data_IF_939779780187
#
_entry.id   IF_939779780187
#
_cell.length_a   1.000
_cell.length_b   1.000
_cell.length_c   1.000
_cell.angle_alpha   90.00
_cell.angle_beta   90.00
_cell.angle_gamma   90.00
#
_symmetry.space_group_name_H-M   'P 1'
#
loop_
_entity.id
_entity.type
_entity.pdbx_description
1 polymer ?
#
# COMPACT_ATOMS: atom_id res chain seq x y z
N UNK A 1 12.56 17.59 12.39
CA UNK A 1 12.32 17.22 13.37
C UNK A 1 10.89 17.05 14.15
N UNK A 2 10.06 18.07 13.27
CA UNK A 2 8.53 17.71 13.82
C UNK A 2 7.43 17.07 12.70
N UNK A 3 8.13 16.89 11.77
CA UNK A 3 7.35 16.09 10.62
C UNK A 3 8.02 14.74 10.08
N UNK A 4 9.43 14.97 9.28
CA UNK A 4 9.72 13.97 8.69
C UNK A 4 9.95 12.47 9.70
N UNK A 5 10.66 12.69 10.28
CA UNK A 5 11.14 11.82 11.77
C UNK A 5 9.87 11.36 12.91
N UNK A 6 8.81 11.69 13.00
CA UNK A 6 7.88 11.40 13.94
C UNK A 6 6.76 10.65 12.79
N UNK A 7 6.61 11.34 11.02
CA UNK A 7 5.64 10.49 10.23
C UNK A 7 6.79 9.48 9.97
N UNK A 8 7.61 9.05 9.50
CA UNK A 8 8.01 8.25 9.04
C UNK A 8 8.40 7.07 10.23
N UNK A 9 8.03 7.19 11.48
CA UNK A 9 8.23 5.99 12.79
C UNK A 9 6.75 5.30 12.46
N UNK A 10 6.05 6.50 12.20
CA UNK A 10 4.59 6.16 12.55
C UNK A 10 4.12 5.02 11.46
N UNK A 11 5.01 4.91 10.02
CA UNK A 11 4.92 5.05 8.65
C UNK A 11 5.14 3.52 8.45
N UNK A 12 6.46 3.69 9.08
CA UNK A 12 7.09 2.34 8.83
C UNK A 12 7.58 1.54 9.92
N UNK A 13 6.74 1.83 11.11
CA UNK A 13 6.53 1.08 11.98
C UNK A 13 8.71 0.58 12.69
N UNK A 14 9.12 0.77 12.32
CA UNK A 14 10.94 0.34 12.44
C UNK A 14 11.60 1.46 12.68
N UNK A 15 12.61 1.33 13.27
CA UNK A 15 13.82 2.53 13.68
C UNK A 15 14.12 2.88 12.54
N UNK A 16 13.94 3.95 12.06
CA UNK A 16 14.92 4.86 11.16
C UNK A 16 16.45 4.50 10.54
N UNK A 17 16.65 4.47 11.69
CA UNK A 17 18.45 4.09 11.79
C UNK A 17 18.62 2.75 11.12
N UNK A 18 17.87 1.55 11.10
CA UNK A 18 17.91 0.17 10.61
C UNK A 18 17.55 0.28 8.81
N UNK A 19 16.94 1.34 8.65
CA UNK A 19 16.88 1.56 7.51
C UNK A 19 17.35 1.87 6.49
N UNK A 20 18.29 1.60 5.31
CA UNK A 20 18.76 2.01 4.29
C UNK A 20 17.93 3.62 4.10
N UNK A 21 19.08 4.79 2.99
CA UNK A 21 18.28 5.94 2.03
C UNK A 21 18.00 5.42 0.95
N UNK A 22 18.17 4.26 0.37
CA UNK A 22 17.63 4.46 -1.13
C UNK A 22 16.11 4.21 -1.75
N UNK A 23 15.53 3.86 -1.12
CA UNK A 23 13.48 4.09 -0.86
C UNK A 23 13.92 5.86 -1.26
N UNK A 24 14.47 7.00 -0.10
CA UNK A 24 14.50 8.33 -0.83
C UNK A 24 14.26 8.86 -1.93
N UNK A 25 14.94 8.04 -3.07
CA UNK A 25 15.64 8.46 -4.09
C UNK A 25 14.04 8.74 -5.39
N UNK A 26 14.07 9.68 -5.76
CA UNK A 26 13.06 9.93 -6.72
C UNK A 26 11.61 10.10 -5.99
N UNK A 27 11.78 9.24 -4.34
CA UNK A 27 9.81 9.17 -3.77
C UNK A 27 9.98 10.85 -3.24
N UNK A 28 11.32 11.42 -2.53
CA UNK A 28 11.30 12.49 -1.58
C UNK A 28 11.91 13.46 -2.46
N UNK A 29 11.85 14.94 -2.81
CA UNK A 29 12.59 15.97 -3.11
C UNK A 29 13.38 15.90 -2.13
N UNK A 30 14.03 16.48 -3.24
CA UNK A 30 15.49 17.29 -2.16
C UNK A 30 15.47 18.89 -1.56
N UNK A 31 15.13 18.97 -0.40
CA UNK A 31 15.29 20.83 -0.50
C UNK A 31 15.39 21.47 -1.18
N UNK A 32 15.19 22.34 -1.81
CA UNK A 32 15.34 23.69 -2.25
C UNK A 32 14.98 24.98 -1.81
N UNK A 33 16.41 25.56 -1.37
CA UNK A 33 16.62 26.68 0.09
C UNK A 33 15.32 27.78 -0.75
N UNK A 34 15.77 28.35 -1.86
CA UNK A 34 14.87 29.43 -2.72
C UNK A 34 13.18 29.46 -2.38
N UNK A 35 13.23 27.66 -2.95
CA UNK A 35 12.03 27.61 -2.49
C UNK A 35 11.32 27.56 -1.08
N UNK A 36 11.71 26.97 -0.04
CA UNK A 36 12.10 27.11 1.28
C UNK A 36 11.53 28.45 1.77
N UNK A 37 12.55 29.26 1.40
CA UNK A 37 12.38 30.60 1.53
C UNK A 37 11.02 31.77 0.71
N UNK A 38 10.92 31.72 -0.38
CA UNK A 38 9.70 31.73 -1.14
C UNK A 38 8.68 31.00 -0.16
N UNK A 39 8.52 30.38 -0.51
CA UNK A 39 7.23 29.50 0.61
C UNK A 39 6.84 30.01 1.65
N UNK A 40 8.18 30.39 2.63
CA UNK A 40 7.96 31.17 3.63
C UNK A 40 7.35 32.60 3.90
N UNK A 41 7.46 33.52 2.73
CA UNK A 41 7.44 34.68 2.50
C UNK A 41 5.64 34.57 2.04
N UNK A 42 5.14 33.79 0.49
CA UNK A 42 4.06 33.91 0.32
C UNK A 42 3.92 32.14 0.25
N UNK A 43 1.95 31.59 -0.04
CA UNK A 43 1.85 30.30 -0.70
C UNK A 43 2.49 30.09 -2.21
N UNK A 44 2.84 28.67 -2.37
CA UNK A 44 3.39 28.48 -3.42
C UNK A 44 2.54 28.37 -4.57
N UNK A 45 2.36 28.96 -5.72
CA UNK A 45 1.85 29.21 -6.68
C UNK A 45 1.45 27.60 -7.05
N UNK A 46 2.22 26.92 -7.02
CA UNK A 46 2.59 25.56 -8.47
C UNK A 46 2.45 24.98 -7.03
N UNK A 47 1.44 23.65 -7.48
CA UNK A 47 2.25 22.01 -6.53
C UNK A 47 3.20 21.87 -6.53
N UNK A 48 4.13 21.20 -5.83
CA UNK A 48 5.75 21.10 -5.36
C UNK A 48 5.13 18.99 -5.07
N UNK A 49 6.20 18.41 -5.83
CA UNK A 49 6.46 16.94 -5.34
C UNK A 49 6.00 15.87 -5.85
N UNK A 50 6.13 14.81 -6.08
CA UNK A 50 5.80 13.79 -6.63
C UNK A 50 4.42 13.30 -7.13
N UNK A 51 3.50 14.20 -5.96
CA UNK A 51 2.08 13.70 -6.36
C UNK A 51 1.23 15.02 -6.49
N UNK A 52 1.94 16.32 -6.80
CA UNK A 52 1.65 17.01 -7.46
C UNK A 52 0.33 17.35 -8.25
N UNK A 53 0.59 16.31 -9.22
CA UNK A 53 -0.51 16.07 -10.36
C UNK A 53 -0.58 14.18 -10.40
N UNK A 54 -1.59 14.34 -10.67
CA UNK A 54 -2.11 12.71 -10.63
C UNK A 54 -3.09 12.56 -11.65
N UNK A 55 -3.12 11.24 -12.23
CA UNK A 55 -4.71 11.02 -13.35
C UNK A 55 -5.43 9.71 -12.63
N UNK A 56 -6.34 9.62 -13.16
CA UNK A 56 -7.70 9.00 -11.79
C UNK A 56 -8.96 8.98 -12.84
N UNK A 57 -9.50 7.49 -12.87
CA UNK A 57 -10.26 6.95 -13.61
C UNK A 57 -11.63 8.45 -12.97
N UNK A 58 -12.16 8.97 -14.10
CA UNK A 58 -13.64 9.58 -14.09
C UNK A 58 -14.59 8.99 -13.27
N UNK A 59 -15.02 7.98 -13.68
CA UNK A 59 -16.08 6.86 -13.36
C UNK A 59 -15.15 5.33 -12.63
N UNK A 60 -15.92 4.67 -11.99
CA UNK A 60 -15.74 3.45 -11.65
C UNK A 60 -14.27 3.10 -10.82
N UNK A 61 -13.71 4.61 -10.31
CA UNK A 61 -12.90 4.73 -9.42
C UNK A 61 -11.59 3.70 -9.89
N UNK A 62 -10.84 3.66 -8.97
CA UNK A 62 -9.12 3.03 -9.47
C UNK A 62 -9.37 2.00 -10.43
N UNK A 63 -10.59 0.93 -10.00
CA UNK A 63 -10.77 -0.35 -10.57
C UNK A 63 -11.16 -0.42 -12.15
N UNK A 64 -11.68 0.79 -12.53
CA UNK A 64 -11.97 1.34 -13.85
C UNK A 64 -10.84 1.28 -14.86
N UNK A 65 -9.23 1.49 -14.21
CA UNK A 65 -8.47 1.30 -14.48
C UNK A 65 -7.74 0.04 -15.54
N UNK A 66 -8.06 -0.73 -14.02
CA UNK A 66 -8.10 -1.90 -14.49
C UNK A 66 -9.01 -3.10 -15.26
N UNK A 67 -10.13 -2.92 -15.57
CA UNK A 67 -11.72 -3.45 -16.38
C UNK A 67 -11.09 -2.94 -17.80
N UNK A 68 -10.36 -1.85 -17.99
CA UNK A 68 -9.92 -1.15 -18.84
C UNK A 68 -9.47 -2.22 -19.83
N UNK A 69 -8.15 -2.85 -19.37
CA UNK A 69 -7.43 -4.38 -20.20
C UNK A 69 -7.92 -5.21 -20.12
N UNK A 70 -9.48 -5.58 -19.65
CA UNK A 70 -10.07 -6.65 -20.28
C UNK A 70 -10.50 -6.96 -21.20
N UNK A 71 -11.08 -6.01 -22.39
CA UNK A 71 -11.13 -6.26 -23.65
C UNK A 71 -10.33 -6.58 -24.59
N UNK A 72 -8.46 -6.52 -24.01
CA UNK A 72 -7.62 -6.53 -24.80
C UNK A 72 -6.87 -7.96 -24.21
N UNK A 73 -7.33 -8.69 -23.50
CA UNK A 73 -6.56 -9.84 -23.42
C UNK A 73 -7.31 -11.16 -23.59
N UNK A 74 -6.38 -12.27 -24.64
CA UNK A 74 -6.56 -13.16 -25.19
C UNK A 74 -6.45 -14.17 -24.72
N UNK A 75 -6.25 -14.06 -23.47
CA UNK A 75 -5.88 -15.34 -22.61
C UNK A 75 -7.19 -15.48 -21.42
N UNK A 76 -7.34 -16.80 -21.11
CA UNK A 76 -8.04 -16.81 -20.20
C UNK A 76 -7.99 -16.53 -18.52
N UNK A 77 -8.77 -15.36 -18.18
CA UNK A 77 -8.49 -14.44 -16.31
C UNK A 77 -9.58 -15.46 -15.98
N UNK A 78 -8.63 -16.36 -14.78
CA UNK A 78 -9.42 -17.09 -13.97
C UNK A 78 -9.55 -15.94 -12.38
N UNK A 79 -11.24 -15.69 -11.98
CA UNK A 79 -10.88 -15.35 -10.50
C UNK A 79 -11.50 -16.21 -9.67
N UNK A 80 -11.35 -16.00 -8.22
CA UNK A 80 -11.75 -16.23 -6.92
C UNK A 80 -10.94 -18.06 -7.34
N UNK A 81 -10.37 -17.76 -7.36
CA UNK A 81 -9.12 -19.18 -7.36
C UNK A 81 -7.79 -18.66 -7.15
N UNK A 82 -7.17 -19.57 -6.14
CA UNK A 82 -5.72 -18.70 -5.34
C UNK A 82 -4.64 -20.18 -5.78
N UNK A 83 -3.71 -19.88 -5.96
CA UNK A 83 -2.55 -20.96 -6.29
C UNK A 83 -1.65 -21.60 -4.67
N UNK A 84 -2.55 -22.78 -4.72
CA UNK A 84 -1.79 -23.21 -3.24
C UNK A 84 -0.39 -23.73 -2.93
N UNK A 85 0.28 -23.86 -4.17
CA UNK A 85 1.40 -24.53 -3.97
C UNK A 85 2.27 -24.38 -5.50
N UNK A 86 3.56 -24.16 -5.09
CA UNK A 86 4.05 -23.87 -6.54
C UNK A 86 5.53 -25.23 -6.52
N UNK A 87 5.21 -25.95 -7.63
CA UNK A 87 6.64 -26.70 -7.47
C UNK A 87 7.73 -27.00 -9.17
N UNK A 88 8.56 -25.87 -8.48
CA UNK A 88 9.65 -25.34 -9.53
C UNK A 88 9.86 -26.31 -10.35
N UNK A 89 10.62 -27.10 -9.80
CA UNK A 89 11.54 -28.36 -10.39
C UNK A 89 10.42 -29.32 -11.96
N UNK A 90 9.74 -29.71 -11.25
CA UNK A 90 8.37 -29.74 -12.14
C UNK A 90 7.52 -28.91 -12.84
N UNK A 91 7.40 -27.57 -12.78
CA UNK A 91 7.56 -26.56 -13.30
C UNK A 91 6.16 -26.64 -13.45
N UNK A 92 5.35 -26.72 -11.98
CA UNK A 92 3.63 -27.02 -12.25
C UNK A 92 2.96 -26.31 -10.95
N UNK A 93 2.30 -25.66 -10.51
CA UNK A 93 1.50 -25.09 -9.29
C UNK A 93 0.02 -25.73 -9.32
N UNK A 94 0.06 -26.00 -7.97
CA UNK A 94 -1.42 -26.43 -7.91
C UNK A 94 -2.57 -25.10 -6.91
N UNK A 95 -3.82 -25.61 -7.45
CA UNK A 95 -4.53 -24.18 -7.18
C UNK A 95 -5.39 -24.83 -6.28
N UNK A 96 -6.08 -23.78 -5.05
CA UNK A 96 -7.10 -23.90 -4.26
C UNK A 96 -8.04 -25.09 -4.56
N UNK A 97 -8.85 -24.98 -5.68
CA UNK A 97 -9.73 -26.03 -6.12
C UNK A 97 -9.31 -27.59 -6.41
N UNK A 98 -7.64 -27.68 -5.96
CA UNK A 98 -7.49 -28.79 -6.10
C UNK A 98 -6.55 -29.00 -7.82
N UNK A 99 -6.82 -28.44 -9.14
CA UNK A 99 -6.74 -28.42 -10.17
C UNK A 99 -4.72 -28.41 -9.69
N UNK A 100 -4.35 -29.00 -11.23
CA UNK A 100 -2.57 -28.94 -11.10
C UNK A 100 -2.37 -28.11 -12.90
N UNK A 101 -1.97 -27.25 -12.63
CA UNK A 101 -1.30 -26.38 -14.26
C UNK A 101 0.36 -26.73 -14.33
N UNK A 102 0.68 -26.91 -15.45
CA UNK A 102 2.08 -27.07 -16.09
C UNK A 102 1.85 -25.74 -16.64
N UNK A 103 3.64 -25.43 -16.55
CA UNK A 103 3.95 -23.77 -17.18
C UNK A 103 5.40 -23.77 -17.87
N UNK A 104 5.52 -23.55 -18.78
CA UNK A 104 7.00 -23.36 -19.38
C UNK A 104 7.86 -21.97 -18.82
N UNK A 105 6.48 -21.18 -18.68
CA UNK A 105 7.16 -19.67 -18.04
C UNK A 105 5.69 -19.09 -17.19
N UNK A 106 6.43 -19.28 -15.83
CA UNK A 106 5.85 -18.32 -14.72
C UNK A 106 6.01 -16.89 -14.25
N UNK A 107 5.36 -16.22 -14.80
CA UNK A 107 5.30 -14.76 -14.07
C UNK A 107 4.18 -14.20 -12.70
N UNK A 108 5.51 -14.20 -11.73
CA UNK A 108 4.46 -13.79 -10.14
C UNK A 108 4.65 -12.64 -10.02
N UNK A 109 2.67 -11.89 -9.49
CA UNK A 109 2.85 -10.73 -9.15
C UNK A 109 2.51 -10.80 -7.62
N UNK A 110 2.87 -11.85 -6.85
CA UNK A 110 2.49 -12.52 -5.53
C UNK A 110 3.74 -11.25 -4.53
N UNK A 111 3.20 -11.15 -3.59
CA UNK A 111 4.21 -10.54 -2.44
C UNK A 111 5.16 -11.55 -2.38
N UNK A 112 7.56 -11.25 -2.48
CA UNK A 112 8.21 -11.95 -3.19
C UNK A 112 8.34 -12.99 -1.61
N UNK A 113 8.05 -12.89 -0.30
CA UNK A 113 7.68 -13.78 0.67
C UNK A 113 6.93 -14.64 0.99
N UNK A 114 6.03 -14.42 0.43
CA UNK A 114 4.58 -15.65 0.23
C UNK A 114 5.01 -16.08 -1.28
N UNK A 115 5.45 -15.80 -2.00
CA UNK A 115 5.97 -17.04 -3.40
C UNK A 115 6.78 -17.98 -2.82
N UNK A 116 7.71 -17.51 -2.07
CA UNK A 116 8.99 -18.42 -1.60
C UNK A 116 7.75 -18.87 -0.79
N UNK A 117 7.10 -18.96 0.10
CA UNK A 117 6.31 -19.70 1.26
C UNK A 117 5.62 -20.68 0.54
N UNK A 118 4.75 -20.86 -0.83
CA UNK A 118 4.49 -22.06 -1.63
C UNK A 118 5.05 -22.65 -2.51
N UNK A 119 6.36 -22.12 -1.92
CA UNK A 119 7.27 -23.24 -2.91
C UNK A 119 7.94 -23.97 -1.88
N UNK A 120 7.86 -23.76 -0.41
CA UNK A 120 8.16 -24.51 1.09
C UNK A 120 9.34 -24.93 0.78
N UNK A 121 9.53 -26.17 1.30
CA UNK A 121 10.85 -27.38 0.96
C UNK A 121 11.80 -27.14 0.03
N UNK A 122 10.81 -27.04 -1.29
CA UNK A 122 11.17 -27.23 -2.62
C UNK A 122 12.18 -26.19 -2.32
N UNK A 123 12.06 -24.70 -2.17
CA UNK A 123 12.74 -23.43 -2.33
C UNK A 123 14.08 -24.27 -1.08
N UNK A 124 16.00 -23.79 -1.44
CA UNK A 124 16.52 -23.92 -1.19
C UNK A 124 16.62 -23.07 0.04
N UNK A 125 17.33 -24.01 1.06
CA UNK A 125 17.34 -23.40 2.51
C UNK A 125 17.80 -21.47 2.71
N UNK A 126 18.72 -21.29 1.76
CA UNK A 126 19.18 -19.76 2.27
C UNK A 126 18.33 -19.23 1.14
N UNK A 127 17.36 -19.31 0.32
CA UNK A 127 16.31 -18.74 -0.26
C UNK A 127 15.16 -18.90 0.79
N UNK A 128 14.90 -19.59 1.26
CA UNK A 128 13.86 -19.24 2.29
C UNK A 128 14.21 -18.43 3.55
N UNK A 129 15.59 -18.48 4.16
CA UNK A 129 15.51 -17.90 5.21
C UNK A 129 15.72 -16.09 4.23
N UNK A 130 16.37 -16.15 3.36
CA UNK A 130 16.62 -15.14 2.93
C UNK A 130 15.02 -14.46 2.52
N UNK A 131 13.74 -14.92 2.55
CA UNK A 131 12.62 -14.81 2.41
C UNK A 131 12.14 -14.01 3.55
N UNK A 132 12.08 -15.08 4.74
CA UNK A 132 11.88 -14.63 6.11
C UNK A 132 12.42 -13.32 7.02
N UNK A 133 13.68 -13.14 6.06
CA UNK A 133 14.15 -11.69 6.69
C UNK A 133 13.66 -10.34 5.69
N UNK A 134 12.55 -10.78 4.90
CA UNK A 134 12.15 -9.54 4.16
C UNK A 134 11.41 -9.22 4.94
N UNK A 135 11.27 -7.93 5.12
CA UNK A 135 9.80 -6.52 6.24
C UNK A 135 9.38 -5.91 5.16
N UNK A 136 7.83 -5.92 6.05
CA UNK A 136 7.13 -4.82 5.39
C UNK A 136 6.42 -4.31 6.68
N UNK A 137 5.10 -3.74 6.32
CA UNK A 137 4.17 -3.16 6.97
C UNK A 137 3.05 -3.57 6.63
N UNK A 138 1.98 -3.55 7.29
CA UNK A 138 0.50 -3.49 6.98
C UNK A 138 -0.04 -2.32 6.60
N UNK A 139 -1.01 -2.41 5.93
CA UNK A 139 -1.81 -0.94 6.30
C UNK A 139 -3.75 -1.44 6.64
N UNK A 140 -4.29 -1.10 7.40
CA UNK A 140 -5.74 -1.05 7.72
C UNK A 140 -6.09 0.38 6.91
N UNK A 141 -7.01 -0.13 5.85
CA UNK A 141 -8.04 1.08 5.37
C UNK A 141 -8.93 1.12 6.64
N UNK A 142 -9.65 1.96 7.44
CA UNK A 142 -10.38 2.90 7.83
C UNK A 142 -11.86 3.84 6.76
N UNK A 143 -12.49 3.33 5.74
CA UNK A 143 -13.32 4.21 4.89
C UNK A 143 -14.42 4.18 5.91
N UNK A 144 -14.42 5.90 5.34
CA UNK A 144 -16.01 6.71 5.80
C UNK A 144 -16.53 7.45 5.07
N UNK A 145 -18.16 7.07 5.05
CA UNK A 145 -18.79 8.38 3.62
C UNK A 145 -19.48 8.93 4.83
N UNK A 146 -19.38 10.14 4.21
CA UNK A 146 -19.66 11.42 5.60
C UNK A 146 -20.70 11.88 5.00
N UNK A 147 -22.12 12.50 5.63
CA UNK A 147 -23.18 13.09 5.31
C UNK A 147 -22.96 14.80 4.98
N UNK A 148 -22.08 15.08 4.05
CA UNK A 148 -21.58 16.54 3.67
C UNK A 148 -20.98 16.43 2.25
N UNK A 149 -21.41 17.44 1.55
CA UNK A 149 -20.69 17.65 -0.05
C UNK A 149 -19.21 17.40 -0.01
N UNK A 150 -18.68 18.35 0.90
CA UNK A 150 -17.16 18.73 0.50
C UNK A 150 -16.64 18.82 1.96
N UNK A 151 -15.31 18.28 2.15
CA UNK A 151 -14.43 18.33 4.09
C UNK A 151 -13.21 19.23 3.66
N UNK A 152 -12.75 18.98 2.50
CA UNK A 152 -11.41 19.28 2.67
C UNK A 152 -10.73 19.69 0.78
N UNK A 153 -10.34 20.52 0.24
CA UNK A 153 -9.90 20.83 -1.02
C UNK A 153 -8.49 19.41 -1.02
N UNK A 154 -7.88 19.47 -0.07
CA UNK A 154 -6.96 18.53 0.10
C UNK A 154 -6.94 16.86 -0.79
N UNK A 155 -5.97 15.69 -1.44
CA UNK A 155 -5.93 14.89 -1.29
C UNK A 155 -5.36 14.03 -0.34
N UNK A 156 -4.45 14.51 0.02
CA UNK A 156 -3.91 13.57 1.37
C UNK A 156 -3.22 14.49 1.84
N UNK A 157 -3.45 14.23 3.61
CA UNK A 157 -3.65 14.68 4.72
C UNK A 157 -2.78 14.07 5.57
N UNK A 158 -1.18 14.34 5.81
CA UNK A 158 -0.40 13.65 6.41
C UNK A 158 -0.42 13.77 8.29
N UNK A 159 -0.20 12.89 8.90
CA UNK A 159 -0.54 13.12 10.69
C UNK A 159 0.87 12.59 11.10
N UNK A 160 1.87 13.31 11.35
CA UNK A 160 3.22 12.82 12.27
C UNK A 160 2.82 12.68 13.56
N UNK A 161 1.50 13.26 14.29
CA UNK A 161 1.05 13.34 15.77
C UNK A 161 0.33 12.15 16.12
N UNK A 162 -0.46 12.15 17.32
CA UNK A 162 -0.31 10.91 17.63
C UNK A 162 -2.25 10.14 17.30
N UNK A 163 -2.44 10.69 16.19
CA UNK A 163 -3.56 10.13 15.66
C UNK A 163 -3.25 8.80 15.26
N UNK A 164 -4.74 7.82 15.30
CA UNK A 164 -4.61 6.54 14.67
C UNK A 164 -3.82 5.83 13.12
N UNK A 165 -4.17 7.15 12.59
CA UNK A 165 -3.52 7.00 11.10
C UNK A 165 -2.74 7.92 11.01
N UNK A 166 -1.84 7.21 9.83
CA UNK A 166 -0.67 8.26 9.50
C UNK A 166 -1.06 9.46 8.18
N UNK A 167 -1.90 8.60 7.73
CA UNK A 167 -2.88 9.43 6.46
C UNK A 167 -4.18 9.65 6.39
N UNK A 168 -4.82 10.61 5.88
CA UNK A 168 -6.24 10.59 5.18
C UNK A 168 -5.82 10.84 3.86
N UNK A 169 -6.98 9.63 3.11
CA UNK A 169 -6.64 9.96 1.50
C UNK A 169 -8.40 10.59 1.32
N UNK A 170 -8.29 11.73 1.27
CA UNK A 170 -10.14 11.86 0.34
C UNK A 170 -10.25 11.86 -0.70
N UNK A 171 -11.09 11.04 -1.10
CA UNK A 171 -10.52 10.48 -2.18
C UNK A 171 -11.79 10.85 -3.43
N UNK A 172 -12.77 11.58 -2.03
CA UNK A 172 -14.23 12.24 -2.93
C UNK A 172 -13.39 13.21 -3.51
N UNK A 173 -12.34 13.88 -3.83
CA UNK A 173 -11.52 14.45 -4.52
C UNK A 173 -10.85 14.33 -5.60
N UNK A 174 -10.47 12.63 -5.58
CA UNK A 174 -9.91 12.32 -7.07
C UNK A 174 -10.96 12.70 -7.75
N UNK A 175 -12.52 12.06 -8.27
CA UNK A 175 -13.05 12.71 -8.70
C UNK A 175 -14.73 12.44 -8.22
N UNK A 176 -15.64 13.74 -9.10
CA UNK A 176 -16.62 14.14 -8.63
C UNK A 176 -17.72 13.17 -8.43
N UNK A 177 -17.76 11.79 -9.72
CA UNK A 177 -17.94 10.67 -9.43
C UNK A 177 -17.98 9.46 -7.80
N UNK A 178 -17.09 10.19 -7.59
CA UNK A 178 -17.09 8.88 -6.01
C UNK A 178 -17.48 9.13 -5.19
N UNK A 179 -18.67 9.92 -5.26
CA UNK A 179 -19.30 10.76 -4.13
C UNK A 179 -20.64 10.17 -4.53
N UNK A 180 -21.46 9.92 -3.57
CA UNK A 180 -22.99 10.38 -3.88
C UNK A 180 -23.56 11.52 -3.78
N UNK A 181 -24.52 11.87 -4.28
CA UNK A 181 -25.32 13.11 -3.98
C UNK A 181 -25.09 13.45 -1.94
N UNK A 182 -24.49 14.75 -1.85
CA UNK A 182 -24.74 15.22 -0.66
C UNK A 182 -23.45 14.43 0.71
N UNK A 183 -22.90 13.53 -0.17
CA UNK A 183 -21.80 12.73 0.74
C UNK A 183 -20.74 12.96 0.27
N UNK A 184 -19.56 12.70 0.94
CA UNK A 184 -18.02 12.81 0.68
C UNK A 184 -17.41 11.23 1.79
N UNK A 185 -16.40 10.96 0.25
CA UNK A 185 -15.63 9.59 1.14
C UNK A 185 -14.50 10.05 1.51
N UNK A 186 -13.45 9.55 2.76
CA UNK A 186 -12.21 10.01 3.14
C UNK A 186 -11.72 8.35 3.37
N UNK A 187 -10.60 8.51 3.31
CA UNK A 187 -10.37 6.97 3.75
C UNK A 187 -8.99 7.15 4.85
N UNK A 188 -8.90 6.60 6.07
CA UNK A 188 -7.99 6.78 7.55
C UNK A 188 -6.98 5.41 7.55
N UNK A 189 -5.44 5.79 7.04
CA UNK A 189 -4.85 5.04 6.64
C UNK A 189 -3.82 4.29 7.73
N UNK A 190 -4.18 3.31 8.51
CA UNK A 190 -3.41 2.95 9.85
C UNK A 190 -2.74 2.03 9.43
N UNK A 191 -0.87 1.74 9.96
CA UNK A 191 -0.11 1.24 9.54
C UNK A 191 0.13 0.38 10.58
N UNK A 192 0.21 -0.64 10.40
CA UNK A 192 0.78 -2.01 11.65
C UNK A 192 1.27 -3.33 11.20
N UNK A 193 2.06 -3.84 12.10
CA UNK A 193 2.54 -5.04 11.88
C UNK A 193 3.01 -5.94 13.05
N UNK A 194 2.92 -7.43 12.92
CA UNK A 194 2.55 -8.39 13.89
C UNK A 194 2.84 -8.34 14.96
N UNK A 195 3.89 -7.89 15.35
CA UNK A 195 5.04 -7.12 16.58
C UNK A 195 4.68 -5.92 17.02
N UNK A 196 3.50 -4.76 16.54
CA UNK A 196 2.99 -3.73 16.79
C UNK A 196 1.89 -3.56 15.74
N UNK A 197 0.23 -4.47 16.72
CA UNK A 197 -0.88 -5.00 16.46
C UNK A 197 -1.51 -3.59 16.45
N UNK A 198 -2.79 -3.54 15.90
CA UNK A 198 -3.83 -2.30 15.77
C UNK A 198 -4.08 -2.58 17.34
N UNK A 199 -4.36 -1.69 18.00
CA UNK A 199 -4.91 -0.92 19.41
C UNK A 199 -6.46 -1.32 19.62
N UNK A 200 -7.20 -1.74 18.15
CA UNK A 200 -8.60 -2.09 18.72
C UNK A 200 -8.91 -3.05 16.87
N UNK A 201 -9.73 -3.53 16.92
CA UNK A 201 -10.60 -4.07 15.60
C UNK A 201 -12.20 -3.64 15.61
N UNK A 202 -12.73 -4.09 14.45
CA UNK A 202 -13.86 -3.76 13.60
C UNK A 202 -14.85 -2.23 14.11
N UNK A 203 -15.51 -2.12 15.08
CA UNK A 203 -16.54 -1.24 15.38
C UNK A 203 -15.38 -0.65 15.99
N UNK A 204 -15.05 -0.98 17.09
CA UNK A 204 -13.77 -0.11 17.81
C UNK A 204 -12.53 0.71 17.05
N UNK A 205 -12.50 0.17 16.09
CA UNK A 205 -11.47 0.72 15.07
C UNK A 205 -11.64 2.20 14.41
N UNK A 206 -13.41 1.71 14.05
CA UNK A 206 -13.90 2.63 12.56
C UNK A 206 -14.26 3.77 14.04
N UNK A 207 -14.69 3.85 15.50
CA UNK A 207 -15.31 4.85 16.35
C UNK A 207 -13.90 5.29 16.54
N UNK A 208 -12.67 4.86 16.93
CA UNK A 208 -11.74 5.53 17.15
C UNK A 208 -11.08 6.78 15.94
N UNK A 209 -11.03 5.84 14.85
CA UNK A 209 -10.46 6.92 13.94
C UNK A 209 -11.63 7.93 13.47
N UNK A 210 -13.03 7.84 13.53
CA UNK A 210 -14.04 8.83 13.94
C UNK A 210 -13.63 10.10 14.85
N UNK A 211 -13.17 9.21 15.89
CA UNK A 211 -12.95 10.45 17.66
C UNK A 211 -11.59 10.85 16.85
N UNK A 212 -10.70 10.52 16.51
CA UNK A 212 -9.56 11.34 15.56
C UNK A 212 -9.48 12.16 14.65
N UNK A 213 -10.94 11.65 14.02
CA UNK A 213 -10.89 12.59 12.40
C UNK A 213 -11.65 13.82 12.89
N UNK A 214 -12.75 14.07 13.98
CA UNK A 214 -13.27 15.06 14.54
C UNK A 214 -12.16 15.93 15.25
N UNK A 215 -11.57 15.12 16.08
CA UNK A 215 -10.30 15.94 16.77
C UNK A 215 -9.31 16.75 16.43
N UNK A 216 -8.96 15.97 15.03
CA UNK A 216 -7.87 17.27 14.44
C UNK A 216 -8.88 17.77 13.21
N UNK A 217 -10.47 18.31 13.22
CA UNK A 217 -11.02 18.96 12.50
C UNK A 217 -10.94 18.84 11.02
N UNK A 218 -10.87 17.19 10.56
CA UNK A 218 -11.36 16.82 9.42
C UNK A 218 -12.98 16.96 9.15
N UNK A 219 -13.56 16.46 10.45
CA UNK A 219 -14.74 15.99 10.76
C UNK A 219 -15.66 17.02 11.79
N UNK A 220 -16.86 17.32 11.60
CA UNK A 220 -17.31 17.85 13.10
C UNK A 220 -17.86 16.80 13.77
N UNK A 221 -18.48 17.15 15.29
CA UNK A 221 -19.35 15.92 15.86
C UNK A 221 -20.51 15.85 15.45
N UNK A 222 -21.60 16.88 15.25
CA UNK A 222 -22.62 16.06 13.95
C UNK A 222 -22.62 16.12 12.93
N UNK A 223 -21.42 15.56 12.03
CA UNK A 223 -21.43 15.00 10.98
C UNK A 223 -22.21 13.24 10.79
N UNK A 224 -22.94 13.61 9.85
CA UNK A 224 -23.90 11.91 9.97
C UNK A 224 -22.57 11.32 9.35
N UNK A 225 -22.45 10.04 9.91
CA UNK A 225 -21.20 8.85 9.01
C UNK A 225 -22.64 7.80 8.45
N UNK A 226 -22.25 8.18 7.00
CA UNK A 226 -23.17 7.20 5.99
C UNK A 226 -22.98 6.10 5.93
N UNK A 227 -22.01 5.81 6.01
CA UNK A 227 -21.18 4.05 5.75
C UNK A 227 -19.65 4.10 6.85
N UNK A 228 -19.15 2.76 7.20
CA UNK A 228 -17.98 3.00 7.44
C UNK A 228 -17.72 1.42 6.58
N UNK A 229 -16.60 0.93 6.56
CA UNK A 229 -15.98 0.14 6.27
C UNK A 229 -14.15 -0.62 6.56
N UNK A 230 -13.94 -1.31 6.79
CA UNK A 230 -12.54 -1.69 6.95
C UNK A 230 -12.07 -2.82 5.89
N UNK A 231 -10.90 -2.35 5.58
CA UNK A 231 -10.04 -3.06 4.48
C UNK A 231 -8.79 -2.94 4.92
N UNK A 232 -8.11 -4.38 5.00
CA UNK A 232 -6.61 -4.92 5.68
C UNK A 232 -5.92 -5.22 4.06
N UNK A 233 -4.90 -4.44 4.50
CA UNK A 233 -3.51 -5.21 2.88
C UNK A 233 -3.06 -5.50 3.79
N UNK A 234 -2.34 -6.44 3.87
CA UNK A 234 -1.24 -7.51 4.98
C UNK A 234 0.28 -7.03 4.04
N UNK A 235 0.19 -6.64 2.98
CA UNK A 235 1.49 -6.53 2.57
C UNK A 235 1.19 -4.90 1.87
N UNK A 236 1.85 -3.97 2.81
CA UNK A 236 1.48 -2.44 2.13
C UNK A 236 2.40 -1.75 1.70
N UNK A 237 3.99 -1.85 2.89
CA UNK A 237 4.99 -0.94 2.03
C UNK A 237 6.41 -1.86 2.68
N UNK A 238 7.14 -2.05 1.69
CA UNK A 238 8.66 -2.89 1.76
C UNK A 238 9.13 -1.92 2.69
N UNK A 239 9.87 -2.91 3.78
CA UNK A 239 10.67 -2.20 4.46
C UNK A 239 12.36 -2.25 4.29
N UNK A 240 12.79 -1.28 3.50
CA UNK A 240 14.44 -1.36 3.43
C UNK A 240 14.93 -0.93 4.32
N UNK A 241 15.19 -2.11 4.76
CA UNK A 241 16.51 -2.11 6.04
C UNK A 241 18.09 -2.75 4.87
N UNK A 242 19.29 -2.91 6.13
CA UNK A 242 20.13 -3.11 5.19
C UNK A 242 20.32 -4.58 4.71
N UNK A 243 19.43 -5.94 5.07
CA UNK A 243 19.70 -7.27 4.14
C UNK A 243 18.77 -7.01 3.40
N UNK A 244 17.67 -6.23 3.12
CA UNK A 244 17.37 -6.20 1.68
C UNK A 244 17.66 -6.37 0.92
N UNK A 245 18.50 -5.64 0.14
CA UNK A 245 19.10 -5.66 -1.14
C UNK A 245 19.92 -6.87 -1.13
N UNK A 246 20.60 -7.59 -0.30
CA UNK A 246 20.98 -9.37 -0.72
C UNK A 246 20.21 -10.22 -0.74
N UNK A 247 19.18 -10.12 -0.17
CA UNK A 247 17.95 -10.75 0.43
C UNK A 247 17.39 -11.34 -1.40
N UNK A 248 16.70 -9.90 -1.39
CA UNK A 248 15.86 -9.51 -2.86
C UNK A 248 17.12 -10.30 -4.27
N UNK A 249 18.15 -10.23 -4.13
CA UNK A 249 18.71 -10.41 -5.26
C UNK A 249 19.03 -12.18 -5.34
N UNK A 250 19.41 -12.67 -4.33
CA UNK A 250 19.44 -13.96 -3.83
C UNK A 250 18.36 -15.06 -4.01
N UNK A 251 17.06 -14.65 -3.85
CA UNK A 251 15.78 -14.72 -4.31
C UNK A 251 16.01 -14.59 -5.41
N UNK A 252 16.24 -13.31 -6.23
CA UNK A 252 15.82 -13.55 -7.74
C UNK A 252 16.61 -14.04 -8.27
N UNK A 253 17.61 -13.77 -8.13
CA UNK A 253 19.05 -14.99 -8.76
C UNK A 253 18.44 -16.68 -8.75
N UNK A 254 18.00 -17.32 -7.93
CA UNK A 254 17.38 -18.76 -8.49
C UNK A 254 15.83 -18.55 -8.87
N UNK A 255 15.11 -18.23 -8.64
CA UNK A 255 14.13 -17.77 -9.25
C UNK A 255 13.93 -17.59 -10.74
N UNK A 256 14.89 -16.97 -11.16
CA UNK A 256 15.94 -16.51 -12.57
C UNK A 256 16.25 -17.91 -13.36
N UNK A 257 16.33 -18.92 -12.28
CA UNK A 257 16.50 -20.49 -12.85
C UNK A 257 15.79 -21.45 -12.85
N UNK A 258 14.68 -21.17 -11.92
CA UNK A 258 13.39 -21.86 -12.32
C UNK A 258 11.79 -21.65 -13.46
N UNK A 259 12.82 -20.50 -14.37
CA UNK A 259 11.88 -20.03 -15.39
C UNK A 259 10.62 -19.40 -14.33
N UNK A 260 10.55 -18.41 -13.19
CA UNK A 260 9.56 -17.79 -12.55
C UNK A 260 10.40 -16.44 -12.66
N UNK A 261 9.71 -15.56 -13.32
CA UNK A 261 9.57 -13.67 -13.97
C UNK A 261 8.90 -13.25 -12.22
N UNK A 262 9.42 -11.81 -11.75
CA UNK A 262 9.14 -11.12 -11.04
C UNK A 262 8.17 -9.88 -12.09
N UNK A 263 7.36 -9.75 -11.69
CA UNK A 263 6.31 -8.19 -12.52
C UNK A 263 5.73 -7.56 -11.21
N UNK A 264 5.98 -5.88 -10.85
CA UNK A 264 5.13 -5.52 -10.23
C UNK A 264 5.76 -5.66 -8.67
N UNK A 265 5.46 -4.22 -7.89
CA UNK A 265 5.76 -3.62 -6.70
C UNK A 265 6.07 -4.55 -5.85
N UNK A 266 4.83 -5.79 -5.20
CA UNK A 266 5.38 -6.70 -3.92
C UNK A 266 5.94 -8.00 -4.10
N UNK A 267 5.93 -8.20 -5.81
CA UNK A 267 6.86 -9.68 -6.11
C UNK A 267 8.47 -8.95 -6.17
N UNK A 268 8.71 -7.45 -6.79
CA UNK A 268 9.98 -6.92 -7.20
C UNK A 268 10.34 -6.46 -5.80
N UNK A 269 9.38 -6.48 -4.88
CA UNK A 269 9.57 -5.78 -3.31
C UNK A 269 10.32 -4.73 -2.70
N UNK A 270 9.80 -3.79 -3.49
CA UNK A 270 10.16 -2.18 -3.88
C UNK A 270 8.83 -1.35 -2.93
#
# INVERSE_FOLDING_TARGET
RHFAVPYNRKLWKTPLASMETSWLGGRVPLPDLAQIVSGALAPLEKPVGPNARFGYPLRGGFQALMNGFLPHLSCTLETGTAVAEIQPQSRSVTLSDGRHLQYDQLISTLPLPELVRLMGARAPQAVQQAASQLRHTSVCCVNLGIGRPAISEKHWIYYPGDTLFHRIFLQGNASPHCNPPGGFGLTCEITWRDDQPLPCEGEALIQRCIDDCIRVGIINEDDEILTSSIVNMPYAYVVYDHARSANVALIRSWLATQSIHLAGRYSEWE
#
